data_IF_447692501442
#
_entry.id   IF_447692501442
#
_cell.length_a   1.000
_cell.length_b   1.000
_cell.length_c   1.000
_cell.angle_alpha   90.00
_cell.angle_beta   90.00
_cell.angle_gamma   90.00
#
_symmetry.space_group_name_H-M   'P 1'
#
loop_
_entity.id
_entity.type
_entity.pdbx_description
1 polymer ?
#
# COMPACT_ATOMS: atom_id res chain seq x y z
N UNK A 1 40.42 45.49 35.43
CA UNK A 1 41.08 44.65 34.70
C UNK A 1 42.24 45.42 34.22
N UNK A 2 43.49 45.22 34.21
CA UNK A 2 44.43 46.02 33.47
C UNK A 2 44.11 45.71 32.29
N UNK A 3 44.74 46.97 31.46
CA UNK A 3 44.65 47.07 30.02
C UNK A 3 45.32 45.71 29.27
N UNK A 4 46.51 45.52 29.60
CA UNK A 4 46.79 43.69 29.48
C UNK A 4 46.15 42.68 29.27
N UNK A 5 45.04 42.56 30.44
CA UNK A 5 44.37 41.41 30.47
C UNK A 5 42.93 41.58 29.81
N UNK A 6 42.82 42.71 29.39
CA UNK A 6 41.26 42.47 28.09
C UNK A 6 42.51 42.21 26.93
N UNK A 7 43.41 42.59 26.63
CA UNK A 7 44.16 42.93 25.18
C UNK A 7 44.41 41.07 25.16
N UNK A 8 44.53 40.42 26.45
CA UNK A 8 45.08 39.38 26.48
C UNK A 8 43.74 38.27 26.12
N UNK A 9 42.83 38.41 26.91
CA UNK A 9 41.25 38.07 26.54
C UNK A 9 40.57 38.48 25.23
N UNK A 10 41.09 39.63 24.30
CA UNK A 10 40.16 39.96 23.29
C UNK A 10 41.11 39.23 22.48
N UNK A 11 42.49 38.91 22.46
CA UNK A 11 43.53 37.77 21.71
C UNK A 11 42.76 36.51 21.66
N UNK A 12 42.48 36.07 22.72
CA UNK A 12 41.98 34.47 23.56
C UNK A 12 41.05 34.19 22.50
N UNK A 13 39.98 35.41 22.83
CA UNK A 13 38.81 34.84 22.17
C UNK A 13 38.89 35.10 20.82
N UNK A 14 39.70 35.83 20.20
CA UNK A 14 39.58 36.06 18.19
C UNK A 14 40.19 34.85 17.99
N UNK A 15 41.75 34.34 18.55
CA UNK A 15 41.91 32.84 18.24
C UNK A 15 41.12 31.70 18.34
N UNK A 16 39.80 31.93 19.44
CA UNK A 16 38.81 30.86 19.21
C UNK A 16 37.77 30.94 18.00
N UNK A 17 37.68 32.45 17.79
CA UNK A 17 36.67 32.76 16.53
C UNK A 17 37.58 32.18 15.29
N UNK A 18 38.79 32.07 15.29
CA UNK A 18 39.80 31.68 13.94
C UNK A 18 39.66 30.31 13.72
N UNK A 19 39.54 29.55 15.19
CA UNK A 19 39.74 27.84 14.93
C UNK A 19 38.37 27.22 14.80
N UNK A 20 37.35 27.79 14.57
CA UNK A 20 36.33 27.02 14.33
C UNK A 20 36.47 26.62 12.96
N UNK A 21 36.99 25.39 12.37
CA UNK A 21 36.89 24.85 11.26
C UNK A 21 35.00 25.17 10.90
N UNK A 22 35.08 25.97 9.61
CA UNK A 22 33.79 26.39 8.91
C UNK A 22 32.92 25.00 8.38
N UNK A 23 32.20 24.69 8.36
CA UNK A 23 31.03 23.54 8.50
C UNK A 23 32.06 22.63 6.82
N UNK A 24 33.00 21.62 6.75
CA UNK A 24 33.61 20.98 5.88
C UNK A 24 32.94 19.87 5.60
N UNK A 25 31.20 20.03 5.43
CA UNK A 25 30.43 19.08 5.32
C UNK A 25 28.72 19.49 4.15
N UNK A 26 29.28 20.55 3.40
CA UNK A 26 28.96 21.12 2.27
C UNK A 26 28.67 20.71 1.44
N UNK A 27 27.69 19.83 0.84
CA UNK A 27 27.24 19.19 0.11
C UNK A 27 26.69 19.77 -1.61
N UNK A 28 27.22 20.35 -2.55
CA UNK A 28 26.31 21.19 -3.53
C UNK A 28 25.87 20.00 -4.00
N UNK A 29 23.92 20.93 -4.69
CA UNK A 29 23.14 20.09 -5.08
C UNK A 29 23.73 19.57 -6.75
N UNK A 30 24.41 20.33 -7.21
CA UNK A 30 25.04 19.93 -8.45
C UNK A 30 26.46 18.72 -8.36
N UNK A 31 26.96 18.61 -7.23
CA UNK A 31 27.54 16.76 -7.02
C UNK A 31 27.21 15.95 -6.68
N UNK A 32 25.79 16.01 -6.85
CA UNK A 32 24.61 14.79 -6.30
C UNK A 32 24.04 14.29 -7.44
N UNK A 33 24.13 12.47 -7.65
CA UNK A 33 22.68 11.87 -8.08
C UNK A 33 21.68 11.54 -7.27
N UNK A 34 20.52 12.40 -7.56
CA UNK A 34 19.27 11.84 -6.48
C UNK A 34 18.74 10.64 -7.04
N UNK A 35 18.73 10.11 -6.16
CA UNK A 35 18.18 8.28 -6.49
C UNK A 35 16.64 8.47 -5.95
N UNK A 36 16.03 8.41 -6.80
CA UNK A 36 14.25 8.06 -6.54
C UNK A 36 13.97 7.26 -6.08
N UNK A 37 14.48 5.41 -6.83
CA UNK A 37 13.94 4.24 -6.53
C UNK A 37 15.51 3.34 -6.43
N UNK A 38 14.96 2.56 -5.61
CA UNK A 38 16.16 1.40 -5.60
C UNK A 38 15.76 -0.12 -5.97
N UNK A 39 15.54 -0.62 -6.68
CA UNK A 39 15.44 -1.99 -6.83
C UNK A 39 16.50 -3.45 -6.27
N UNK A 40 16.19 -4.00 -5.21
CA UNK A 40 17.07 -5.21 -5.03
C UNK A 40 16.39 -6.89 -5.66
N UNK A 41 17.67 -7.23 -6.21
CA UNK A 41 17.13 -8.30 -7.37
C UNK A 41 17.95 -9.14 -6.54
N UNK A 42 18.06 -10.69 -7.03
CA UNK A 42 18.71 -11.93 -7.00
C UNK A 42 19.17 -12.46 -8.03
N UNK A 43 20.62 -12.22 -8.80
CA UNK A 43 20.96 -12.99 -9.82
C UNK A 43 20.76 -14.60 -9.80
N UNK A 44 21.53 -15.41 -11.06
CA UNK A 44 21.00 -16.52 -11.07
C UNK A 44 22.35 -17.35 -9.88
N UNK A 45 23.35 -16.92 -10.14
CA UNK A 45 24.60 -17.20 -9.33
C UNK A 45 24.25 -16.66 -7.63
N UNK A 46 23.48 -16.38 -6.91
CA UNK A 46 22.57 -15.91 -6.30
C UNK A 46 23.66 -14.64 -5.50
N UNK A 47 23.91 -13.75 -6.66
CA UNK A 47 24.59 -12.15 -6.48
C UNK A 47 23.34 -10.96 -5.76
N UNK A 48 23.95 -10.08 -5.57
CA UNK A 48 23.04 -9.08 -5.37
C UNK A 48 22.74 -8.03 -6.14
N UNK A 49 21.58 -7.89 -7.54
CA UNK A 49 21.66 -6.66 -8.48
C UNK A 49 21.35 -5.33 -7.97
N UNK A 50 21.84 -4.31 -7.77
CA UNK A 50 21.06 -3.19 -7.36
C UNK A 50 20.82 -2.72 -8.47
N UNK A 51 19.37 -2.28 -8.54
CA UNK A 51 19.36 -1.05 -9.96
C UNK A 51 18.19 0.19 -9.42
N UNK A 52 19.08 1.67 -9.59
CA UNK A 52 18.45 3.00 -9.11
C UNK A 52 17.78 3.38 -10.70
N UNK A 53 16.75 4.11 -10.35
CA UNK A 53 16.39 5.28 -11.08
C UNK A 53 17.08 6.85 -10.70
N UNK A 54 17.50 7.54 -11.20
CA UNK A 54 18.56 8.76 -10.84
C UNK A 54 17.84 9.80 -11.66
N UNK A 55 17.33 10.64 -11.33
CA UNK A 55 17.11 12.09 -12.04
C UNK A 55 18.23 12.78 -12.90
N UNK A 56 18.02 12.87 -14.25
CA UNK A 56 18.19 12.99 -15.21
C UNK A 56 18.37 14.88 -15.33
N UNK A 57 19.19 15.99 -14.65
CA UNK A 57 18.85 17.05 -14.98
C UNK A 57 18.63 17.93 -16.40
N UNK A 58 19.31 17.04 -16.74
CA UNK A 58 18.98 17.56 -18.47
C UNK A 58 17.82 17.38 -19.09
N UNK A 59 16.99 16.55 -18.75
CA UNK A 59 15.58 16.03 -19.02
C UNK A 59 14.64 16.39 -18.14
N UNK A 60 14.64 16.56 -16.89
CA UNK A 60 13.80 16.78 -15.62
C UNK A 60 13.02 18.02 -15.53
N UNK A 61 13.00 18.65 -16.88
CA UNK A 61 12.44 20.22 -16.80
C UNK A 61 10.87 19.86 -16.70
N UNK A 62 10.20 20.46 -16.44
CA UNK A 62 8.51 20.45 -16.03
C UNK A 62 8.44 21.01 -17.17
N UNK A 63 7.12 20.90 -17.45
CA UNK A 63 6.62 21.51 -19.07
C UNK A 63 6.49 23.35 -19.07
N UNK A 64 7.32 23.00 -19.81
CA UNK A 64 7.87 24.33 -20.34
C UNK A 64 6.21 24.72 -21.66
N UNK A 65 5.69 25.52 -21.01
CA UNK A 65 4.68 25.58 -22.06
C UNK A 65 5.49 26.48 -23.72
N UNK A 66 5.18 25.21 -24.46
CA UNK A 66 5.89 25.13 -25.83
C UNK A 66 6.97 24.37 -26.31
N UNK A 67 6.35 22.94 -26.70
CA UNK A 67 7.24 22.46 -27.99
C UNK A 67 6.80 21.12 -27.83
N UNK A 68 5.86 20.49 -29.38
CA UNK A 68 5.97 19.56 -29.88
C UNK A 68 5.69 18.63 -29.56
N UNK A 69 5.10 17.63 -30.36
CA UNK A 69 4.31 16.25 -29.96
C UNK A 69 5.31 14.91 -30.39
N UNK A 70 6.87 15.26 -30.25
CA UNK A 70 8.01 14.73 -29.96
C UNK A 70 8.11 13.84 -28.99
N UNK A 71 8.82 12.52 -29.10
CA UNK A 71 8.62 11.66 -28.22
C UNK A 71 9.77 12.31 -27.18
N UNK A 72 9.06 12.46 -25.39
CA UNK A 72 9.38 12.95 -24.15
C UNK A 72 10.50 12.03 -24.23
N UNK A 73 12.15 13.00 -24.20
CA UNK A 73 13.26 12.49 -23.24
C UNK A 73 12.92 11.81 -22.34
N UNK A 74 13.56 10.46 -21.62
CA UNK A 74 13.43 9.83 -20.49
C UNK A 74 13.95 11.16 -19.24
N UNK A 75 13.14 11.37 -17.95
CA UNK A 75 13.74 12.24 -17.27
C UNK A 75 14.35 11.73 -16.27
N UNK A 76 14.71 10.34 -15.95
CA UNK A 76 15.89 9.45 -15.26
C UNK A 76 16.41 8.61 -15.96
N UNK A 77 17.37 8.48 -15.61
CA UNK A 77 18.63 7.43 -16.00
C UNK A 77 18.55 6.40 -15.22
N UNK A 78 18.24 5.05 -15.56
CA UNK A 78 18.36 3.90 -15.01
C UNK A 78 19.82 2.98 -15.13
N UNK A 79 20.59 2.38 -13.69
CA UNK A 79 21.80 2.01 -13.65
C UNK A 79 21.49 1.05 -12.78
N UNK A 80 22.39 0.10 -12.96
CA UNK A 80 22.54 -1.45 -12.45
C UNK A 80 24.10 -1.92 -12.16
N UNK A 81 24.19 -2.21 -11.31
CA UNK A 81 25.37 -3.25 -10.67
C UNK A 81 25.39 -4.51 -10.04
N UNK A 82 25.67 -4.97 -10.44
CA UNK A 82 25.86 -6.27 -8.97
C UNK A 82 27.07 -7.00 -7.96
N UNK A 83 26.66 -7.07 -7.00
CA UNK A 83 27.68 -7.77 -6.19
C UNK A 83 27.50 -8.29 -5.46
N UNK A 84 28.38 -9.17 -3.95
CA UNK A 84 28.07 -10.15 -3.26
C UNK A 84 27.21 -9.69 -2.23
N UNK A 85 27.22 -8.37 -1.50
CA UNK A 85 26.53 -7.65 -0.86
C UNK A 85 25.80 -6.02 -1.47
N UNK A 86 24.83 -6.01 -0.99
CA UNK A 86 23.90 -4.41 -0.94
C UNK A 86 25.02 -3.72 -1.14
N UNK A 87 25.89 -3.30 -0.08
CA UNK A 87 27.41 -2.70 0.08
C UNK A 87 28.05 -2.27 -1.23
N UNK A 88 28.39 -3.46 -1.45
CA UNK A 88 29.61 -3.55 -3.03
C UNK A 88 28.40 -3.22 -3.82
N UNK A 89 27.50 -4.05 -4.25
CA UNK A 89 26.55 -3.16 -5.41
C UNK A 89 26.24 -1.60 -5.62
N UNK A 90 25.94 -1.28 -4.40
CA UNK A 90 26.31 -0.05 -4.15
C UNK A 90 27.17 0.93 -4.33
N UNK A 91 28.62 0.29 -3.87
CA UNK A 91 30.16 0.96 -4.17
C UNK A 91 30.20 0.78 -5.57
N UNK A 92 29.74 0.31 -6.40
CA UNK A 92 30.16 -0.07 -7.65
C UNK A 92 29.24 0.91 -8.70
N UNK A 93 28.26 1.18 -8.44
CA UNK A 93 27.41 1.85 -8.65
C UNK A 93 28.06 3.35 -8.74
N UNK A 94 28.36 3.90 -7.48
CA UNK A 94 29.03 4.99 -7.03
C UNK A 94 30.15 5.43 -7.53
N UNK A 95 30.79 4.31 -7.96
CA UNK A 95 32.25 4.51 -9.20
C UNK A 95 31.57 4.81 -10.30
N UNK A 96 30.72 4.26 -11.07
CA UNK A 96 30.25 3.95 -12.39
C UNK A 96 29.86 5.75 -12.95
N UNK A 97 28.52 6.07 -11.73
CA UNK A 97 28.41 7.90 -12.14
C UNK A 97 29.47 8.56 -11.94
N UNK A 98 29.09 9.95 -12.65
CA UNK A 98 29.84 10.51 -11.87
C UNK A 98 29.99 11.46 -10.71
N UNK A 99 28.40 11.34 -10.55
CA UNK A 99 28.75 12.62 -9.27
C UNK A 99 27.50 11.29 -7.68
N UNK A 100 28.39 11.66 -6.48
CA UNK A 100 27.89 10.79 -5.52
C UNK A 100 26.82 10.85 -5.54
N UNK A 101 26.08 9.24 -5.09
CA UNK A 101 24.68 8.94 -5.16
C UNK A 101 23.85 9.64 -3.83
N UNK A 102 23.01 10.46 -3.89
CA UNK A 102 22.25 10.29 -2.83
C UNK A 102 20.78 10.18 -2.57
N UNK A 103 20.75 9.00 -1.51
CA UNK A 103 19.89 7.97 -1.30
C UNK A 103 18.94 8.59 -0.82
N UNK A 104 19.10 10.14 0.13
CA UNK A 104 18.02 10.44 0.48
C UNK A 104 16.84 10.84 0.24
N UNK A 105 16.68 11.23 -0.92
CA UNK A 105 15.40 11.40 -1.66
C UNK A 105 14.37 10.21 -2.21
N UNK A 106 15.36 8.74 -2.28
CA UNK A 106 14.68 7.54 -1.91
C UNK A 106 13.46 7.70 -1.90
N UNK A 107 12.51 7.10 -2.22
CA UNK A 107 11.04 7.38 -2.23
C UNK A 107 10.32 6.09 -2.50
N UNK A 108 10.79 4.91 -3.02
CA UNK A 108 10.51 3.63 -3.04
C UNK A 108 11.70 2.79 -3.40
N UNK A 109 11.54 1.19 -2.78
CA UNK A 109 12.76 0.39 -2.82
C UNK A 109 11.72 -0.86 -3.10
N UNK A 110 12.05 -1.80 -3.93
CA UNK A 110 11.37 -2.65 -5.21
C UNK A 110 12.48 -3.99 -4.53
N UNK A 111 11.62 -4.75 -3.60
CA UNK A 111 12.30 -6.45 -3.86
C UNK A 111 11.68 -7.41 -4.96
N UNK A 112 12.61 -7.69 -5.80
CA UNK A 112 12.45 -8.60 -6.80
C UNK A 112 11.93 -10.21 -6.10
N UNK A 113 11.26 -10.57 -6.92
CA UNK A 113 10.27 -12.20 -6.68
C UNK A 113 11.64 -13.13 -5.46
N UNK A 114 12.83 -13.39 -6.00
CA UNK A 114 13.62 -14.83 -5.82
C UNK A 114 14.89 -13.95 -4.45
N UNK A 115 14.67 -12.61 -4.24
CA UNK A 115 15.47 -12.14 -3.63
C UNK A 115 13.94 -11.95 -2.25
N UNK A 116 13.28 -11.77 -2.53
CA UNK A 116 12.31 -11.53 -1.18
C UNK A 116 11.82 -12.69 -0.90
N UNK A 117 11.76 -13.83 -1.96
CA UNK A 117 11.72 -15.09 -1.07
C UNK A 117 12.71 -16.01 -0.73
N UNK A 118 13.84 -15.34 -0.53
CA UNK A 118 14.70 -15.99 -0.19
C UNK A 118 14.74 -14.95 1.59
N UNK A 119 14.66 -14.25 1.41
CA UNK A 119 14.44 -13.27 2.71
C UNK A 119 15.33 -11.94 2.28
N UNK A 120 14.73 -10.60 2.90
CA UNK A 120 14.61 -9.48 2.74
C UNK A 120 15.91 -8.82 4.09
N UNK A 121 15.82 -10.01 4.82
CA UNK A 121 16.69 -9.16 6.07
C UNK A 121 17.95 -8.64 6.05
N UNK A 122 19.09 -8.79 5.05
CA UNK A 122 19.82 -8.16 4.53
C UNK A 122 19.56 -6.86 3.95
N UNK A 123 18.70 -6.30 3.62
CA UNK A 123 18.33 -5.45 2.94
C UNK A 123 17.91 -4.32 4.17
N UNK A 124 16.57 -5.07 5.21
CA UNK A 124 16.20 -4.87 6.25
C UNK A 124 17.63 -4.08 7.71
N UNK A 125 18.81 -4.90 7.36
CA UNK A 125 19.82 -4.40 8.47
C UNK A 125 20.64 -3.22 7.38
N UNK A 126 21.03 -3.04 6.58
CA UNK A 126 21.81 -2.60 5.49
C UNK A 126 20.48 -1.18 5.53
N UNK A 127 19.31 -1.25 5.47
CA UNK A 127 18.86 0.34 5.81
C UNK A 127 18.51 0.97 6.60
N UNK A 128 18.93 0.11 8.14
CA UNK A 128 18.13 0.58 9.15
C UNK A 128 19.57 1.06 9.52
N UNK A 129 21.19 0.64 9.59
CA UNK A 129 22.10 0.75 9.67
C UNK A 129 23.01 2.36 8.84
N UNK A 130 22.09 2.01 7.57
CA UNK A 130 22.65 3.46 7.09
C UNK A 130 21.48 4.65 7.29
N UNK A 131 22.44 5.37 8.07
CA UNK A 131 21.53 7.00 8.33
C UNK A 131 21.02 8.05 7.58
N UNK A 132 21.55 7.46 6.13
CA UNK A 132 20.88 8.04 4.72
C UNK A 132 19.96 7.95 4.32
N UNK A 133 18.95 6.75 4.88
CA UNK A 133 18.09 6.46 3.85
C UNK A 133 16.66 6.90 5.31
N UNK A 134 15.69 7.48 4.96
CA UNK A 134 14.42 7.99 5.36
C UNK A 134 13.31 6.80 5.63
N UNK A 135 13.08 6.44 6.89
CA UNK A 135 12.33 5.27 6.85
C UNK A 135 10.46 5.51 6.90
N UNK A 136 10.39 6.47 5.63
CA UNK A 136 9.18 6.72 4.88
C UNK A 136 9.05 6.21 3.28
N UNK A 137 10.30 5.96 3.19
CA UNK A 137 10.43 4.92 1.78
C UNK A 137 9.55 3.73 1.40
N UNK A 138 8.61 4.32 0.67
CA UNK A 138 7.50 2.77 0.21
C UNK A 138 8.56 1.59 -0.12
N UNK A 139 8.20 0.70 0.57
CA UNK A 139 8.87 -1.11 0.20
C UNK A 139 7.42 -1.40 -1.04
N UNK A 140 8.00 -2.44 -1.84
CA UNK A 140 7.14 -2.40 -3.07
C UNK A 140 8.08 -4.17 -2.83
N UNK A 141 7.04 -5.49 -3.00
CA UNK A 141 7.29 -6.30 -3.93
C UNK A 141 6.64 -6.88 -5.47
N UNK A 142 7.15 -7.66 -6.30
CA UNK A 142 6.81 -8.09 -7.27
C UNK A 142 7.01 -9.49 -7.52
N UNK A 143 6.41 -10.43 -8.09
CA UNK A 143 6.59 -11.14 -8.87
C UNK A 143 7.71 -11.28 -10.09
N UNK A 144 8.12 -10.37 -10.83
CA UNK A 144 9.46 -10.10 -11.64
C UNK A 144 10.73 -9.63 -11.22
N UNK A 145 11.13 -9.16 -11.93
CA UNK A 145 12.18 -8.45 -11.10
C UNK A 145 11.68 -6.84 -11.17
N UNK A 146 12.43 -6.59 -10.01
CA UNK A 146 12.41 -4.78 -9.22
C UNK A 146 13.33 -4.30 -10.78
N UNK A 147 13.91 -4.34 -11.53
CA UNK A 147 14.46 -3.93 -13.01
C UNK A 147 13.75 -3.81 -14.19
N UNK A 148 12.18 -4.45 -14.10
CA UNK A 148 11.33 -4.50 -14.60
C UNK A 148 10.49 -3.41 -14.55
N UNK A 149 9.99 -3.44 -13.15
CA UNK A 149 9.07 -2.06 -12.79
C UNK A 149 9.59 -0.82 -13.33
N UNK A 150 11.16 -0.65 -12.88
CA UNK A 150 12.06 0.71 -13.18
C UNK A 150 12.31 1.01 -14.54
N UNK A 151 11.69 -0.14 -15.40
CA UNK A 151 11.90 0.14 -17.17
C UNK A 151 10.60 0.02 -18.11
N UNK A 152 9.66 -0.24 -17.02
CA UNK A 152 8.13 -0.22 -17.83
C UNK A 152 7.43 1.41 -17.93
N UNK A 153 6.83 1.50 -18.65
CA UNK A 153 5.73 2.57 -19.14
C UNK A 153 5.05 3.01 -17.96
N UNK A 154 5.38 4.70 -17.50
CA UNK A 154 5.19 5.47 -16.55
C UNK A 154 4.05 6.76 -16.74
N UNK A 155 3.53 6.27 -17.94
CA UNK A 155 2.82 7.41 -18.33
C UNK A 155 1.63 7.90 -17.54
N UNK A 156 0.59 8.60 -17.27
CA UNK A 156 1.33 10.60 -17.11
C UNK A 156 2.30 10.55 -16.65
N UNK A 157 2.77 9.68 -15.62
CA UNK A 157 3.67 10.37 -14.71
C UNK A 157 5.49 10.14 -15.38
N UNK A 158 6.35 11.06 -14.93
CA UNK A 158 7.80 11.18 -15.12
C UNK A 158 8.92 10.21 -14.42
N UNK A 159 8.55 10.45 -12.92
CA UNK A 159 9.22 9.17 -11.88
C UNK A 159 8.28 7.71 -11.93
N UNK A 160 9.37 6.41 -12.30
CA UNK A 160 8.82 5.24 -11.65
C UNK A 160 8.31 5.41 -10.17
N UNK A 161 9.41 6.08 -9.70
CA UNK A 161 9.07 6.09 -8.25
C UNK A 161 7.91 6.60 -7.63
N UNK A 162 7.50 8.05 -8.37
CA UNK A 162 6.40 8.81 -7.90
C UNK A 162 5.13 8.05 -8.40
N UNK A 163 5.66 7.19 -9.77
CA UNK A 163 4.07 6.37 -9.92
C UNK A 163 3.44 5.43 -9.31
N UNK A 164 4.50 4.41 -8.89
CA UNK A 164 4.51 3.10 -7.32
C UNK A 164 3.90 3.83 -6.49
N UNK A 165 4.36 4.83 -5.74
CA UNK A 165 3.96 5.83 -4.82
C UNK A 165 2.18 6.07 -4.35
N UNK A 166 2.21 6.95 -6.13
CA UNK A 166 1.22 7.25 -5.98
C UNK A 166 -0.12 6.20 -5.93
N UNK A 167 0.12 5.03 -6.96
CA UNK A 167 -0.26 3.73 -6.94
C UNK A 167 -0.81 2.75 -5.59
N UNK A 168 0.14 2.85 -5.01
CA UNK A 168 -0.43 2.09 -3.47
C UNK A 168 -1.18 3.06 -2.86
N UNK A 169 -0.44 4.77 -2.92
CA UNK A 169 -1.19 5.30 -1.94
C UNK A 169 -2.66 5.97 -2.92
N UNK A 170 -2.88 5.29 -3.70
CA UNK A 170 -4.37 5.29 -4.40
C UNK A 170 -5.17 4.29 -3.80
N UNK A 171 -3.96 2.79 -3.69
CA UNK A 171 -4.58 1.90 -3.49
C UNK A 171 -5.22 1.55 -2.05
N UNK A 172 -4.41 2.45 -0.87
CA UNK A 172 -4.53 2.37 0.37
C UNK A 172 -6.00 3.02 0.32
N UNK A 173 -6.36 3.94 -0.24
CA UNK A 173 -7.40 4.89 0.17
C UNK A 173 -8.69 3.86 -0.83
N UNK A 174 -8.49 2.88 -1.51
CA UNK A 174 -9.19 1.99 -1.91
C UNK A 174 -9.68 1.31 -0.71
N UNK A 175 -8.73 0.54 0.41
CA UNK A 175 -8.72 0.01 0.83
C UNK A 175 -7.93 -1.72 0.10
N UNK A 176 -7.07 -1.54 -1.03
CA UNK A 176 -6.66 -2.48 -2.14
C UNK A 176 -5.46 -2.56 -2.08
N UNK A 177 -4.38 -1.67 -0.64
CA UNK A 177 -3.35 -2.01 -0.78
C UNK A 177 -2.81 -1.47 0.90
N UNK A 178 -2.22 -1.94 1.43
CA UNK A 178 -1.50 -2.08 2.37
C UNK A 178 -0.48 -0.67 2.98
N UNK A 179 -0.56 0.15 3.89
CA UNK A 179 0.68 1.02 4.18
C UNK A 179 1.99 0.38 4.91
N UNK A 180 2.77 0.23 3.64
CA UNK A 180 4.09 -0.36 3.07
C UNK A 180 5.17 0.54 3.00
N UNK A 181 5.09 1.70 4.01
CA UNK A 181 6.51 2.12 4.50
C UNK A 181 7.27 1.54 5.16
N UNK A 182 8.60 2.17 5.32
CA UNK A 182 10.01 0.95 5.84
C UNK A 182 9.76 0.91 7.57
N UNK A 183 9.07 2.18 7.77
CA UNK A 183 8.35 2.50 8.93
C UNK A 183 6.95 1.40 9.69
N UNK A 184 6.03 1.36 8.75
CA UNK A 184 5.21 0.44 8.71
C UNK A 184 5.10 -0.90 8.90
N UNK A 185 6.19 -1.37 7.29
CA UNK A 185 6.77 -2.74 7.63
C UNK A 185 7.56 -3.36 8.53
N UNK A 186 8.83 -1.91 9.00
CA UNK A 186 9.25 -2.25 10.17
C UNK A 186 8.55 -2.87 11.67
N UNK A 187 7.53 -2.03 12.05
CA UNK A 187 6.97 -2.00 13.01
C UNK A 187 6.13 -3.74 13.04
N UNK A 188 5.73 -3.87 11.53
CA UNK A 188 5.10 -5.16 11.25
C UNK A 188 5.80 -6.37 11.78
N UNK A 189 6.96 -6.67 11.28
CA UNK A 189 8.16 -7.47 11.51
C UNK A 189 8.84 -7.09 12.56
N UNK A 190 8.38 -7.00 13.57
CA UNK A 190 8.64 -6.59 15.23
C UNK A 190 7.87 -6.92 15.87
N UNK A 191 6.54 -6.81 15.30
CA UNK A 191 5.49 -7.62 16.69
C UNK A 191 5.73 -9.36 16.72
N UNK A 192 5.02 -9.40 17.79
CA UNK A 192 5.05 -10.83 17.83
C UNK A 192 4.77 -11.85 16.93
N UNK A 193 3.82 -11.76 15.84
CA UNK A 193 3.81 -13.10 15.02
C UNK A 193 5.41 -12.62 13.68
N UNK A 194 5.30 -11.53 13.85
CA UNK A 194 7.09 -11.23 12.55
C UNK A 194 6.07 -11.30 11.24
N UNK A 195 4.77 -11.10 11.51
CA UNK A 195 4.15 -11.13 9.78
C UNK A 195 4.00 -10.24 8.63
N UNK A 196 4.78 -9.45 7.99
CA UNK A 196 4.64 -8.05 7.67
C UNK A 196 3.35 -8.76 6.57
N UNK A 197 2.70 -7.00 6.19
CA UNK A 197 2.52 -7.43 4.45
C UNK A 197 3.18 -5.98 3.69
N UNK A 198 3.30 -6.07 2.44
CA UNK A 198 3.92 -4.91 1.79
C UNK A 198 3.09 -4.69 0.50
N UNK A 199 2.98 -3.73 -0.34
CA UNK A 199 2.49 -3.35 -1.27
C UNK A 199 3.01 -4.58 -2.28
N UNK A 200 2.12 -5.17 -3.74
CA UNK A 200 2.25 -5.39 -4.37
C UNK A 200 2.52 -5.50 -5.78
N UNK A 201 3.00 -4.72 -6.50
CA UNK A 201 3.03 -3.82 -7.87
C UNK A 201 3.54 -5.13 -9.05
N UNK A 202 2.34 -5.49 -10.43
CA UNK A 202 3.59 -5.81 -11.51
C UNK A 202 3.40 -4.72 -12.97
N UNK A 203 4.07 -5.40 -13.60
CA UNK A 203 3.96 -4.86 -15.17
C UNK A 203 2.92 -5.36 -15.55
N UNK A 204 2.31 -4.46 -16.24
CA UNK A 204 1.21 -4.98 -17.50
C UNK A 204 1.58 -4.19 -18.98
N UNK A 205 1.05 -4.75 -19.62
CA UNK A 205 1.39 -4.06 -21.10
C UNK A 205 1.48 -2.59 -21.09
N UNK A 206 0.72 -1.75 -20.11
CA UNK A 206 1.00 -0.33 -20.60
C UNK A 206 1.09 0.21 -19.29
N UNK A 207 2.09 -0.13 -18.33
CA UNK A 207 2.39 0.83 -17.06
C UNK A 207 2.58 -0.52 -15.97
N UNK A 208 2.47 -0.16 -14.72
CA UNK A 208 2.69 -0.87 -13.55
C UNK A 208 1.00 -0.80 -13.31
N UNK A 209 0.76 -1.84 -12.38
CA UNK A 209 -0.06 -2.59 -11.89
C UNK A 209 -0.13 -2.51 -10.37
N UNK A 210 -0.95 -1.81 -9.75
CA UNK A 210 -1.21 -2.81 -8.47
C UNK A 210 -1.96 -3.94 -8.16
N UNK A 211 -1.01 -5.15 -7.60
CA UNK A 211 -1.80 -6.58 -7.84
C UNK A 211 -2.20 -7.15 -6.23
N UNK A 212 -2.72 -6.35 -5.60
CA UNK A 212 -2.52 -6.36 -3.89
C UNK A 212 -1.69 -6.40 -3.46
N UNK A 213 -1.27 -7.13 -2.33
CA UNK A 213 -0.08 -7.10 -1.30
C UNK A 213 0.29 -8.54 -1.34
N UNK A 214 1.48 -8.56 -0.79
CA UNK A 214 2.48 -9.96 -0.33
C UNK A 214 2.24 -9.93 0.78
N UNK A 215 2.90 -11.14 1.18
CA UNK A 215 2.29 -11.63 2.87
C UNK A 215 3.69 -12.20 2.99
N UNK A 216 4.51 -11.73 4.28
CA UNK A 216 5.69 -12.00 4.58
C UNK A 216 5.79 -12.89 5.93
N UNK A 217 6.67 -14.10 6.02
CA UNK A 217 6.76 -15.13 7.79
C UNK A 217 8.82 -13.89 7.57
N UNK A 218 8.81 -13.39 9.02
CA UNK A 218 9.57 -12.26 9.03
C UNK A 218 9.90 -11.88 7.83
N UNK A 219 11.32 -12.01 6.91
CA UNK A 219 11.78 -11.64 6.13
C UNK A 219 11.31 -12.02 4.98
N UNK A 220 10.84 -13.16 4.93
CA UNK A 220 10.60 -14.54 3.67
C UNK A 220 8.82 -13.87 3.32
N UNK A 221 8.97 -13.38 1.26
CA UNK A 221 7.72 -13.54 0.71
C UNK A 221 7.01 -14.81 0.71
N UNK A 222 6.57 -15.06 1.23
CA UNK A 222 5.29 -16.35 1.35
C UNK A 222 4.60 -16.77 0.14
N UNK A 223 3.19 -15.77 0.42
CA UNK A 223 2.24 -15.73 -0.34
C UNK A 223 1.77 -14.36 -0.52
N UNK A 224 0.93 -13.54 -1.66
CA UNK A 224 0.05 -12.72 -1.49
C UNK A 224 -1.57 -13.05 -1.72
N UNK A 225 -1.85 -11.85 -1.07
CA UNK A 225 -3.81 -11.35 -1.15
C UNK A 225 -3.58 -10.38 -2.54
N UNK A 226 -4.54 -10.99 -3.41
CA UNK A 226 -5.37 -10.11 -4.28
C UNK A 226 -5.97 -8.59 -4.00
N UNK A 227 -6.08 -8.11 -4.97
CA UNK A 227 -6.70 -6.53 -4.38
C UNK A 227 -7.87 -6.74 -3.94
N UNK A 228 -8.48 -7.80 -4.62
CA UNK A 228 -9.69 -8.28 -4.61
C UNK A 228 -10.19 -8.82 -2.69
N UNK A 229 -8.99 -9.72 -2.12
CA UNK A 229 -9.00 -10.28 -1.01
C UNK A 229 -8.54 -9.29 -0.01
N UNK A 230 -7.87 -8.09 0.12
CA UNK A 230 -7.09 -6.89 0.19
C UNK A 230 -8.31 -6.63 1.83
N UNK A 231 -9.27 -5.72 0.96
CA UNK A 231 -10.30 -5.19 2.13
C UNK A 231 -10.58 -6.27 3.28
N UNK A 232 -11.07 -7.63 2.66
CA UNK A 232 -11.17 -8.38 4.32
C UNK A 232 -10.27 -8.65 5.07
N UNK A 233 -8.88 -8.79 4.23
CA UNK A 233 -7.43 -8.27 5.56
C UNK A 233 -7.76 -7.48 6.54
N UNK A 234 -7.59 -6.62 5.67
CA UNK A 234 -7.78 -5.28 6.27
C UNK A 234 -8.94 -4.86 7.19
N UNK A 235 -10.16 -5.46 7.15
CA UNK A 235 -11.47 -5.16 7.82
C UNK A 235 -10.87 -6.19 9.32
N UNK A 236 -10.20 -6.79 9.44
CA UNK A 236 -9.53 -7.53 10.60
C UNK A 236 -8.65 -6.42 11.48
N UNK A 237 -7.45 -5.94 10.43
CA UNK A 237 -6.39 -5.07 11.29
C UNK A 237 -7.03 -3.83 11.73
N UNK A 238 -8.06 -3.17 11.07
CA UNK A 238 -8.58 -1.22 11.11
C UNK A 238 -9.72 -1.20 10.89
N UNK A 239 -10.65 -0.18 11.31
CA UNK A 239 -11.15 0.13 10.81
C UNK A 239 -11.26 0.70 9.48
N UNK A 240 -12.34 0.26 8.87
CA UNK A 240 -12.41 0.55 7.04
C UNK A 240 -12.87 1.55 7.02
N UNK A 241 -12.05 2.52 5.86
CA UNK A 241 -13.02 3.63 5.34
C UNK A 241 -13.16 2.79 3.39
N UNK A 242 -14.40 3.66 3.31
CA UNK A 242 -14.68 3.65 2.20
C UNK A 242 -13.92 2.51 0.75
N UNK A 243 -14.85 1.78 0.82
CA UNK A 243 -14.67 -0.03 -0.22
C UNK A 243 -15.69 -0.10 -1.06
N UNK A 244 -15.61 -0.18 -1.84
CA UNK A 244 -16.84 -1.42 -2.75
C UNK A 244 -16.85 -2.88 -3.06
N UNK A 245 -18.13 -3.56 -2.41
CA UNK A 245 -18.21 -4.88 -2.33
C UNK A 245 -19.66 -4.68 -3.58
N UNK A 246 -19.25 -5.65 -4.59
CA UNK A 246 -19.85 -5.96 -5.92
C UNK A 246 -20.90 -7.42 -5.30
N UNK A 247 -22.08 -8.08 -5.62
CA UNK A 247 -21.92 -9.46 -5.12
C UNK A 247 -22.85 -9.10 -7.07
N UNK A 248 -22.62 -10.57 -7.29
CA UNK A 248 -23.80 -10.77 -8.44
C UNK A 248 -25.49 -10.92 -8.31
N UNK A 249 -25.92 -10.11 -9.66
CA UNK A 249 -27.44 -10.80 -9.49
C UNK A 249 -27.64 -12.12 -9.91
N UNK A 250 -28.78 -12.41 -8.72
CA UNK A 250 -28.50 -14.24 -9.19
C UNK A 250 -30.09 -14.38 -9.46
N UNK A 251 -30.79 -13.41 -10.31
CA UNK A 251 -31.95 -13.73 -11.34
C UNK A 251 -31.93 -14.08 -12.15
N UNK A 252 -33.23 -14.82 -12.58
CA UNK A 252 -33.13 -15.65 -13.98
C UNK A 252 -33.71 -15.34 -15.05
N UNK A 253 -34.14 -13.80 -15.00
CA UNK A 253 -34.11 -12.84 -16.27
C UNK A 253 -32.97 -12.15 -16.31
N UNK A 254 -31.74 -12.84 -16.32
CA UNK A 254 -30.63 -11.69 -16.04
C UNK A 254 -29.53 -12.91 -17.77
N UNK A 255 -29.73 -12.40 -18.89
CA UNK A 255 -28.54 -13.38 -19.48
C UNK A 255 -27.52 -13.29 -19.15
N UNK A 256 -26.93 -14.35 -19.27
CA UNK A 256 -26.09 -14.87 -18.62
C UNK A 256 -24.54 -14.03 -18.78
N UNK A 257 -23.99 -12.98 -18.14
CA UNK A 257 -23.13 -12.00 -18.12
C UNK A 257 -23.16 -10.71 -17.52
N UNK A 258 -22.63 -10.01 -16.20
CA UNK A 258 -21.57 -9.38 -15.47
C UNK A 258 -22.84 -7.89 -15.03
N UNK A 259 -23.99 -8.54 -14.97
CA UNK A 259 -25.07 -7.77 -13.95
C UNK A 259 -24.06 -8.02 -12.24
N UNK A 260 -24.29 -6.76 -11.81
CA UNK A 260 -23.89 -6.64 -10.78
C UNK A 260 -24.87 -5.76 -9.20
N UNK A 261 -24.82 -5.84 -8.31
CA UNK A 261 -25.33 -4.91 -7.29
C UNK A 261 -23.72 -4.67 -6.38
N UNK A 262 -23.63 -3.28 -6.30
CA UNK A 262 -22.66 -2.63 -5.77
C UNK A 262 -23.11 -1.87 -4.23
N UNK A 263 -22.55 -2.52 -3.37
CA UNK A 263 -22.35 -1.80 -2.48
C UNK A 263 -21.16 -0.82 -1.70
N UNK A 264 -21.30 0.63 -1.02
CA UNK A 264 -20.09 1.46 -1.02
C UNK A 264 -20.07 1.47 0.29
N UNK A 265 -19.18 0.66 1.40
CA UNK A 265 -18.96 0.57 2.97
C UNK A 265 -18.73 2.16 2.71
N UNK A 266 -19.22 2.74 3.86
CA UNK A 266 -18.91 3.74 4.67
C UNK A 266 -17.55 3.98 5.18
N UNK A 267 -18.03 3.23 6.39
CA UNK A 267 -16.81 3.07 7.42
C UNK A 267 -17.35 1.55 8.13
N UNK A 268 -16.92 0.70 9.01
CA UNK A 268 -16.64 0.06 9.73
C UNK A 268 -16.08 -0.14 11.18
N UNK A 269 -16.35 -0.86 11.77
CA UNK A 269 -15.87 -0.21 12.85
C UNK A 269 -15.67 -2.09 13.25
N UNK A 270 -14.74 -2.53 13.83
CA UNK A 270 -13.93 -4.04 14.02
C UNK A 270 -13.27 -4.07 15.38
N UNK A 271 -14.24 -4.93 16.01
CA UNK A 271 -13.74 -5.62 17.90
C UNK A 271 -13.09 -6.69 17.35
N UNK A 272 -12.25 -7.47 17.75
CA UNK A 272 -11.85 -8.24 18.01
C UNK A 272 -11.44 -8.99 19.17
N UNK A 273 -11.94 -10.40 19.83
CA UNK A 273 -11.91 -10.60 21.29
C UNK A 273 -11.39 -11.64 21.68
N UNK A 274 -10.57 -12.24 22.00
CA UNK A 274 -9.85 -13.62 22.26
C UNK A 274 -10.49 -14.30 24.08
N UNK A 275 -11.18 -15.54 23.13
CA UNK A 275 -12.06 -16.39 24.18
C UNK A 275 -11.31 -17.48 24.34
N UNK A 276 -10.85 -17.56 25.76
CA UNK A 276 -9.94 -18.71 26.53
C UNK A 276 -10.64 -19.70 27.24
N UNK A 277 -10.53 -21.11 26.55
CA UNK A 277 -10.99 -22.00 27.40
C UNK A 277 -10.71 -23.16 27.71
N UNK A 278 -9.51 -23.54 28.87
CA UNK A 278 -8.19 -24.16 29.16
C UNK A 278 -7.46 -23.89 28.24
N UNK A 279 -6.99 -24.74 27.55
CA UNK A 279 -6.08 -24.24 26.40
C UNK A 279 -6.54 -24.08 24.78
N UNK A 280 -7.48 -24.08 24.71
CA UNK A 280 -8.27 -24.10 23.47
C UNK A 280 -8.42 -22.11 23.46
N UNK A 281 -7.77 -21.58 22.31
CA UNK A 281 -7.82 -20.13 21.74
C UNK A 281 -8.81 -19.99 20.70
N UNK A 282 -10.06 -19.22 20.91
CA UNK A 282 -10.82 -18.87 19.81
C UNK A 282 -10.92 -17.13 19.75
N UNK A 283 -11.39 -16.71 18.49
CA UNK A 283 -11.30 -15.30 18.47
C UNK A 283 -12.81 -15.37 17.88
N UNK A 284 -13.27 -13.90 18.38
CA UNK A 284 -14.44 -13.28 18.28
C UNK A 284 -14.49 -12.51 17.76
N UNK A 285 -14.64 -11.88 16.56
CA UNK A 285 -14.68 -11.03 15.52
C UNK A 285 -16.23 -10.39 15.23
N UNK A 286 -16.32 -8.94 16.00
CA UNK A 286 -17.68 -8.36 15.51
C UNK A 286 -17.05 -7.41 14.66
N UNK A 287 -18.33 -7.05 13.78
CA UNK A 287 -18.40 -6.19 12.80
C UNK A 287 -18.97 -5.25 12.67
N UNK A 288 -19.26 -4.08 12.84
CA UNK A 288 -20.55 -3.20 12.85
C UNK A 288 -20.22 -2.19 11.77
N UNK A 289 -20.97 -1.62 11.23
CA UNK A 289 -20.87 0.16 9.97
C UNK A 289 -22.32 0.34 8.98
N UNK A 290 -21.51 0.92 8.08
CA UNK A 290 -22.78 1.66 7.38
C UNK A 290 -22.21 1.55 6.16
N UNK A 291 -23.53 1.28 4.97
CA UNK A 291 -23.33 1.23 3.06
C UNK A 291 -24.47 1.92 3.17
N UNK A 292 -23.97 2.39 1.15
CA UNK A 292 -24.91 2.95 0.75
C UNK A 292 -24.79 1.79 -0.83
N UNK A 293 -25.59 2.09 -1.32
CA UNK A 293 -26.40 1.38 -2.35
C UNK A 293 -25.40 2.30 -4.00
N UNK A 294 -24.56 1.79 -4.25
CA UNK A 294 -23.96 2.22 -5.56
C UNK A 294 -24.54 2.22 -6.77
N UNK A 295 -24.94 0.67 -6.90
CA UNK A 295 -25.23 -0.26 -8.15
C UNK A 295 -27.14 -1.03 -7.58
N UNK A 296 -27.99 -0.90 -8.48
CA UNK A 296 -29.22 -1.80 -8.18
C UNK A 296 -28.78 -3.23 -8.79
N UNK A 297 -29.40 -3.90 -8.60
CA UNK A 297 -29.99 -5.08 -9.90
C UNK A 297 -31.31 -4.58 -10.90
N UNK A 298 -31.12 -4.86 -11.63
CA UNK A 298 -32.33 -4.25 -12.94
C UNK A 298 -33.26 -5.30 -12.17
N UNK A 299 -34.18 -3.80 -12.08
CA UNK A 299 -35.39 -4.47 -11.55
C UNK A 299 -36.25 -4.84 -10.12
N UNK A 300 -34.46 -4.28 -9.79
CA UNK A 300 -34.85 -3.97 -8.01
C UNK A 300 -35.62 -3.01 -7.82
N UNK A 301 -36.93 -3.31 -6.33
CA UNK A 301 -37.81 -2.16 -6.23
C UNK A 301 -37.16 -2.25 -4.44
N UNK A 302 -36.41 -0.84 -3.99
CA UNK A 302 -36.15 0.04 -2.66
C UNK A 302 -37.11 0.10 -1.73
N UNK A 303 -37.62 -1.44 -1.47
CA UNK A 303 -38.70 -1.34 -0.44
C UNK A 303 -38.08 -1.86 0.98
N UNK A 304 -38.21 -1.28 2.12
CA UNK A 304 -37.96 -2.06 3.70
C UNK A 304 -37.43 -3.18 3.57
N UNK A 305 -38.65 -4.01 3.09
CA UNK A 305 -38.04 -5.60 3.40
C UNK A 305 -37.19 -6.02 1.82
N UNK A 306 -36.58 -5.04 0.99
CA UNK A 306 -35.42 -5.51 0.18
C UNK A 306 -34.67 -5.03 0.99
N UNK A 307 -34.16 -3.83 1.43
CA UNK A 307 -33.01 -3.86 2.20
C UNK A 307 -32.91 -4.50 3.22
N UNK A 308 -33.63 -5.16 4.15
CA UNK A 308 -33.32 -6.21 5.16
C UNK A 308 -32.90 -7.04 4.63
N UNK A 309 -33.26 -7.79 3.28
CA UNK A 309 -32.57 -9.06 2.19
C UNK A 309 -31.16 -8.40 1.88
N UNK A 310 -31.30 -7.24 1.68
CA UNK A 310 -29.95 -6.42 1.11
C UNK A 310 -28.71 -6.87 1.84
N UNK A 311 -29.25 -6.27 3.36
CA UNK A 311 -28.35 -6.15 4.26
C UNK A 311 -27.80 -7.67 4.80
N UNK A 312 -28.72 -8.58 5.26
CA UNK A 312 -28.69 -9.82 5.37
C UNK A 312 -27.49 -10.58 4.31
N UNK A 313 -27.27 -10.25 2.96
CA UNK A 313 -26.74 -10.67 1.80
C UNK A 313 -25.29 -10.28 1.99
N UNK A 314 -25.44 -8.62 2.00
CA UNK A 314 -24.51 -8.30 2.78
C UNK A 314 -23.21 -8.93 3.61
N UNK A 315 -23.75 -8.69 4.42
CA UNK A 315 -22.95 -8.98 6.53
C UNK A 315 -22.61 -10.77 5.66
N UNK A 316 -23.29 -11.60 4.86
CA UNK A 316 -22.80 -13.07 4.84
C UNK A 316 -21.95 -12.69 3.87
N UNK A 317 -21.77 -12.01 2.62
CA UNK A 317 -20.57 -12.03 2.17
C UNK A 317 -19.46 -11.28 2.43
N UNK A 318 -19.42 -10.51 3.31
CA UNK A 318 -18.28 -10.14 4.19
C UNK A 318 -18.04 -11.30 4.86
N UNK A 319 -19.10 -12.07 5.92
CA UNK A 319 -18.48 -12.66 6.80
C UNK A 319 -17.76 -13.71 5.52
N UNK A 320 -18.17 -14.19 4.55
CA UNK A 320 -17.57 -15.23 3.96
C UNK A 320 -15.96 -14.71 3.18
N UNK A 321 -15.91 -14.01 3.01
CA UNK A 321 -14.39 -12.53 2.25
C UNK A 321 -13.50 -13.45 3.57
N UNK A 322 -14.34 -12.90 4.87
CA UNK A 322 -12.76 -12.59 5.65
C UNK A 322 -12.97 -14.25 6.33
N UNK A 323 -13.91 -14.78 6.02
CA UNK A 323 -13.22 -16.67 6.44
C UNK A 323 -12.65 -16.96 5.15
N UNK A 324 -12.44 -16.54 4.22
CA UNK A 324 -11.71 -17.33 3.11
C UNK A 324 -10.46 -16.83 3.14
N UNK A 325 -9.90 -15.31 3.71
CA UNK A 325 -8.88 -14.76 4.01
C UNK A 325 -8.13 -15.19 4.60
N UNK A 326 -9.11 -15.61 6.21
CA UNK A 326 -8.31 -16.22 7.12
C UNK A 326 -7.75 -17.87 7.51
N UNK A 327 -8.71 -18.72 6.38
CA UNK A 327 -8.66 -19.95 5.46
C UNK A 327 -6.49 -19.64 4.60
N UNK A 328 -6.59 -18.65 4.31
CA UNK A 328 -5.60 -18.76 3.33
C UNK A 328 -4.37 -18.59 4.19
N UNK A 329 -4.07 -17.58 5.03
CA UNK A 329 -3.86 -16.90 6.00
C UNK A 329 -3.10 -18.78 6.94
N UNK A 330 -4.28 -18.95 7.51
CA UNK A 330 -3.82 -20.34 8.37
C UNK A 330 -2.66 -21.17 7.65
N UNK A 331 -3.26 -21.94 5.92
CA UNK A 331 -2.29 -22.21 5.05
C UNK A 331 -1.20 -22.07 5.24
N UNK A 332 -0.82 -21.07 5.15
CA UNK A 332 0.23 -20.54 4.95
C UNK A 332 1.59 -19.95 6.04
N UNK A 333 0.47 -20.53 7.35
CA UNK A 333 0.95 -19.97 9.02
C UNK A 333 1.56 -18.56 8.71
N UNK A 334 0.58 -17.54 8.24
CA UNK A 334 0.80 -16.26 8.49
C UNK A 334 -0.12 -15.17 9.07
N UNK A 335 0.10 -14.66 10.33
CA UNK A 335 -0.46 -14.03 11.13
C UNK A 335 -0.76 -13.02 10.63
N UNK A 336 -1.28 -12.24 9.79
CA UNK A 336 -1.26 -11.13 8.70
C UNK A 336 -2.57 -10.18 9.36
N UNK A 337 -3.31 -10.84 9.86
CA UNK A 337 -4.65 -10.19 11.02
C UNK A 337 -4.34 -10.23 12.11
N UNK A 338 -2.79 -10.11 12.35
CA UNK A 338 -2.62 -9.99 14.00
C UNK A 338 -3.15 -10.59 15.60
N UNK A 339 -3.45 -11.44 15.35
CA UNK A 339 -4.09 -11.83 16.47
C UNK A 339 -3.54 -12.37 17.60
N UNK A 340 -1.84 -12.22 17.20
CA UNK A 340 -0.95 -12.50 18.47
C UNK A 340 -0.54 -11.05 18.88
N UNK A 341 -0.95 -10.05 18.29
CA UNK A 341 -0.80 -8.59 19.17
C UNK A 341 -2.04 -8.19 19.55
N UNK A 342 -3.30 -8.88 18.98
CA UNK A 342 -4.76 -8.66 20.32
C UNK A 342 -4.18 -9.19 21.54
N UNK A 343 -3.49 -10.55 21.51
CA UNK A 343 -3.47 -11.38 22.79
C UNK A 343 -2.50 -10.64 23.64
N UNK A 344 -1.44 -10.41 23.01
CA UNK A 344 -0.35 -9.72 23.55
C UNK A 344 -0.93 -8.41 24.44
N UNK A 345 -1.40 -7.72 23.76
CA UNK A 345 -1.88 -6.22 24.16
C UNK A 345 -3.05 -6.09 25.27
N UNK A 346 -3.99 -7.66 24.80
CA UNK A 346 -5.33 -8.19 25.91
C UNK A 346 -4.85 -9.02 27.12
N UNK A 347 -3.82 -9.79 26.74
CA UNK A 347 -3.43 -10.82 27.61
C UNK A 347 -2.23 -10.97 27.88
N UNK A 348 -1.62 -9.98 28.50
CA UNK A 348 0.49 -10.55 28.18
C UNK A 348 0.92 -11.71 28.89
N UNK A 349 0.13 -11.94 29.85
CA UNK A 349 0.74 -13.51 30.42
C UNK A 349 0.09 -14.30 29.94
N UNK A 350 -1.12 -14.63 29.46
CA UNK A 350 -1.53 -15.69 28.46
C UNK A 350 -0.56 -15.84 27.44
N UNK A 351 -0.15 -14.78 26.55
CA UNK A 351 0.64 -14.04 25.76
C UNK A 351 2.18 -14.86 25.81
N UNK A 352 2.53 -14.83 26.91
CA UNK A 352 3.92 -15.54 27.58
C UNK A 352 4.22 -16.93 27.18
N UNK A 353 2.92 -17.28 27.83
CA UNK A 353 3.07 -18.90 27.97
C UNK A 353 2.58 -19.27 26.58
N UNK A 354 1.95 -18.62 25.67
CA UNK A 354 1.80 -19.68 24.18
C UNK A 354 2.77 -19.53 23.25
N UNK A 355 3.45 -18.12 23.12
CA UNK A 355 4.10 -17.14 22.39
C UNK A 355 4.99 -18.08 21.60
N UNK A 356 5.92 -19.09 22.23
CA UNK A 356 6.47 -20.37 21.70
C UNK A 356 5.83 -20.96 20.89
N UNK A 357 4.62 -21.61 21.01
CA UNK A 357 3.79 -22.41 20.34
C UNK A 357 2.55 -21.62 19.46
N UNK A 358 2.77 -20.45 19.11
CA UNK A 358 2.10 -19.63 18.43
C UNK A 358 1.88 -20.06 17.17
N UNK A 359 3.16 -20.09 16.23
CA UNK A 359 3.28 -21.13 14.94
C UNK A 359 2.59 -22.27 14.62
N UNK A 360 2.12 -23.22 16.06
CA UNK A 360 1.70 -24.47 15.87
C UNK A 360 0.23 -24.05 15.89
N UNK A 361 -0.09 -22.95 16.91
CA UNK A 361 -1.27 -22.81 16.94
C UNK A 361 -2.22 -22.39 16.21
N UNK A 362 -1.75 -21.07 15.58
CA UNK A 362 -2.21 -20.24 14.44
C UNK A 362 -3.23 -21.25 13.73
N UNK A 363 -2.87 -22.03 12.62
CA UNK A 363 -3.27 -22.70 11.95
C UNK A 363 -4.52 -23.55 12.19
N UNK A 364 -4.81 -23.80 13.53
CA UNK A 364 -5.90 -24.40 13.89
C UNK A 364 -6.87 -23.39 15.00
N UNK A 365 -6.13 -22.38 15.22
CA UNK A 365 -7.08 -21.46 15.81
C UNK A 365 -8.59 -21.17 15.27
N UNK A 366 -9.99 -21.44 16.26
CA UNK A 366 -11.36 -20.94 15.59
C UNK A 366 -11.65 -19.43 15.24
N UNK A 367 -12.76 -18.95 14.61
CA UNK A 367 -13.28 -17.72 14.66
C UNK A 367 -14.27 -17.93 14.46
N UNK A 368 -14.85 -17.20 15.26
CA UNK A 368 -16.21 -16.65 15.09
C UNK A 368 -17.04 -15.01 14.81
N UNK A 369 -17.76 -14.88 13.79
CA UNK A 369 -18.19 -14.04 12.90
C UNK A 369 -19.34 -13.45 13.22
N UNK A 370 -19.53 -11.99 14.34
CA UNK A 370 -20.65 -11.36 14.34
C UNK A 370 -20.65 -9.90 12.57
N UNK A 371 -21.04 -9.80 11.69
CA UNK A 371 -21.33 -8.94 10.77
C UNK A 371 -22.59 -8.64 10.94
N UNK A 372 -22.86 -6.93 10.91
CA UNK A 372 -24.22 -6.27 10.81
C UNK A 372 -23.61 -5.08 10.43
N UNK A 373 -24.02 -4.56 8.79
CA UNK A 373 -23.51 -3.41 8.36
C UNK A 373 -25.07 -2.78 7.81
N UNK A 374 -25.61 -1.96 8.31
CA UNK A 374 -26.74 -1.08 8.19
C UNK A 374 -26.71 -0.24 6.72
N UNK A 375 -28.03 -0.51 5.91
CA UNK A 375 -27.95 0.38 4.76
C UNK A 375 -28.59 1.54 5.09
N UNK A 376 -27.94 2.80 4.88
CA UNK A 376 -28.50 3.93 4.39
C UNK A 376 -29.39 4.04 3.27
N UNK A 377 -30.53 4.94 4.07
CA UNK A 377 -31.50 4.93 2.87
C UNK A 377 -31.68 6.61 2.58
N UNK A 378 -30.83 6.86 0.88
CA UNK A 378 -30.45 8.25 0.52
C UNK A 378 -31.59 7.86 -0.66
N UNK A 379 -32.08 8.53 -0.83
CA UNK A 379 -32.83 8.97 -2.01
C UNK A 379 -32.55 8.50 -3.53
N UNK A 380 -32.04 7.50 -3.88
CA UNK A 380 -31.36 7.43 -4.96
C UNK A 380 -32.90 7.11 -6.11
N UNK A 381 -32.54 7.71 -7.05
CA UNK A 381 -33.42 7.86 -8.57
C UNK A 381 -33.43 6.22 -8.84
N UNK A 382 -34.89 5.88 -8.35
CA UNK A 382 -34.87 3.88 -9.36
C UNK A 382 -34.76 4.43 -10.59
N UNK A 383 -34.69 4.92 -10.98
CA UNK A 383 -34.48 5.12 -12.42
C UNK A 383 -33.79 6.38 -13.09
N UNK A 384 -32.88 5.49 -14.52
CA UNK A 384 -32.38 6.83 -15.08
C UNK A 384 -33.22 7.60 -15.47
N UNK A 385 -33.15 8.91 -15.43
CA UNK A 385 -33.72 10.23 -16.16
C UNK A 385 -34.20 9.73 -17.55
N UNK A 386 -35.46 9.49 -17.90
CA UNK A 386 -36.04 9.69 -18.95
C UNK A 386 -35.79 10.48 -19.97
N UNK A 387 -35.68 10.65 -21.13
CA UNK A 387 -35.14 10.75 -22.26
C UNK A 387 -35.92 11.06 -22.84
N UNK A 388 -37.39 11.61 -22.97
CA UNK A 388 -38.53 11.49 -23.54
C UNK A 388 -38.42 12.11 -25.45
N UNK A 389 -37.67 11.13 -25.91
CA UNK A 389 -37.85 11.25 -27.30
C UNK A 389 -38.88 11.71 -27.72
N UNK A 390 -39.17 12.61 -28.31
CA UNK A 390 -40.34 13.17 -29.01
C UNK A 390 -39.99 12.85 -30.10
N UNK A 391 -41.24 11.54 -30.83
CA UNK A 391 -40.69 10.61 -32.03
C UNK A 391 -40.50 11.64 -33.57
N UNK A 392 -40.73 13.03 -32.77
CA UNK A 392 -41.13 13.65 -34.33
C UNK A 392 -39.85 14.53 -34.41
N UNK A 393 -38.57 14.79 -33.34
CA UNK A 393 -37.72 15.36 -33.34
C UNK A 393 -38.04 17.72 -32.96
N UNK A 394 -38.95 17.01 -32.70
CA UNK A 394 -39.37 18.63 -32.09
C UNK A 394 -38.58 18.53 -30.72
N UNK A 395 -38.21 19.81 -30.56
CA UNK A 395 -37.83 20.13 -29.08
C UNK A 395 -39.06 20.34 -28.13
N UNK A 396 -38.80 20.25 -26.46
CA UNK A 396 -39.44 19.71 -25.55
C UNK A 396 -40.39 21.00 -25.65
N UNK A 397 -41.72 20.89 -25.58
CA UNK A 397 -42.95 21.88 -24.94
C UNK A 397 -42.17 22.99 -24.02
N UNK A 398 -41.89 24.02 -24.65
CA UNK A 398 -41.78 24.99 -23.29
C UNK A 398 -43.05 25.15 -22.34
N UNK A 399 -42.87 24.69 -20.85
CA UNK A 399 -44.39 24.78 -20.21
C UNK A 399 -44.83 25.97 -19.95
N UNK A 400 -46.33 26.05 -20.45
CA UNK A 400 -47.13 27.05 -20.26
C UNK A 400 -48.34 26.35 -19.37
N UNK A 401 -47.81 25.96 -18.18
CA UNK A 401 -49.26 25.71 -17.20
C UNK A 401 -50.05 26.62 -17.63
N UNK A 402 -51.22 26.14 -18.25
CA UNK A 402 -52.62 26.94 -18.60
C UNK A 402 -53.19 26.83 -17.14
N UNK A 403 -52.85 28.18 -16.26
CA UNK A 403 -53.82 28.27 -15.51
C UNK A 403 -55.34 28.87 -16.13
N UNK A 404 -56.49 28.24 -16.03
CA UNK A 404 -57.76 28.77 -15.14
C UNK A 404 -58.68 27.16 -15.11
N UNK A 405 -60.10 27.56 -14.62
CA UNK A 405 -60.24 28.55 -13.45
C UNK A 405 -60.80 27.40 -12.10
#
# INVERSE_FOLDING_TARGET
MGQHTRWIVSALLMGILLGVPGCKDLREVDDLNIVLAVGIDETQDQRIRVTTEIVDPANSRGPSSGAGTGKRDEATITRQQTGSTIEEAVGLLDEEVPRKLFLAHNSVIIFGHNYATHGIDRALDYLERNRSYRRNQLFVVTDGTASDLMTSSVTPEFYHATAMRSLVEQGMHKSTAVNSTQLSFMKQYLRPSHTPAMARLETAKNGIVPEGIGLFDGGQYKDYLTSAEVPALLRFMQDTQQTEITIPCTNKETPQGDMSQTYRILHTHTNVTPQVHGNEIRFFVNVRGQAEISRLCPGSKPTPQTYSKWEIQLDHTLQEQMQRVFTRLQKDDVDSVHFSDVLYKRNPILWQQMAHQWKELFPHIQVTYDVQVQLLRHGLASKSPDVEYSPEGLPPHAGREGVAP
#
